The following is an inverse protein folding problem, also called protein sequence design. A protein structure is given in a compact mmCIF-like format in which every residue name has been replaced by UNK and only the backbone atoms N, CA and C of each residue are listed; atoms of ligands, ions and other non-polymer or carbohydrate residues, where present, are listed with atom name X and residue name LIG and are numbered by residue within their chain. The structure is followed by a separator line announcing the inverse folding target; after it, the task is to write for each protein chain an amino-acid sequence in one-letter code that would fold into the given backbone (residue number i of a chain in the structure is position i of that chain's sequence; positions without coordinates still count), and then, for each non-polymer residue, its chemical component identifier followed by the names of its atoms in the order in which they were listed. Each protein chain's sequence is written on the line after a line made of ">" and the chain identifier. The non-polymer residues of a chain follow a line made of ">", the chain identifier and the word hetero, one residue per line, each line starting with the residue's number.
data_IF_865612844336
#
_entry.id   IF_865612844336
#
_cell.length_a   1.000
_cell.length_b   1.000
_cell.length_c   1.000
_cell.angle_alpha   90.00
_cell.angle_beta   90.00
_cell.angle_gamma   90.00
#
_symmetry.space_group_name_H-M   'P 1'
#
loop_
_entity.id
_entity.type
_entity.pdbx_description
1 polymer ?
#
# COMPACT_ATOMS: atom_id res chain seq x y z
N UNK A 1 -19.80 -34.79 42.41
CA UNK A 1 -18.83 -34.21 41.35
C UNK A 1 -19.66 -34.08 39.97
N UNK A 2 -19.95 -33.35 39.29
CA UNK A 2 -20.32 -33.13 38.07
C UNK A 2 -19.12 -33.02 37.13
N UNK A 3 -18.80 -34.10 36.01
CA UNK A 3 -17.97 -34.37 34.86
C UNK A 3 -18.35 -34.26 33.79
N UNK A 4 -18.03 -33.67 32.96
CA UNK A 4 -18.19 -33.33 31.72
C UNK A 4 -16.65 -34.05 30.71
N UNK A 5 -17.54 -34.76 29.92
CA UNK A 5 -15.91 -35.23 28.72
C UNK A 5 -16.68 -34.99 27.13
N UNK A 6 -15.49 -34.45 26.83
CA UNK A 6 -15.23 -34.16 25.66
C UNK A 6 -14.05 -34.72 24.41
N UNK A 7 -14.46 -35.60 23.57
CA UNK A 7 -13.91 -36.57 22.51
C UNK A 7 -12.63 -35.27 21.91
N UNK A 8 -11.60 -36.08 21.57
CA UNK A 8 -10.51 -35.60 20.82
C UNK A 8 -10.36 -36.57 20.00
N UNK A 9 -10.25 -36.17 18.45
CA UNK A 9 -10.07 -36.83 17.52
C UNK A 9 -8.31 -36.34 16.72
N UNK A 10 -8.04 -37.37 16.13
CA UNK A 10 -6.51 -37.19 15.83
C UNK A 10 -6.78 -36.45 14.33
N UNK A 11 -5.68 -35.75 13.83
CA UNK A 11 -5.47 -35.61 12.38
C UNK A 11 -6.07 -36.24 11.32
N UNK A 12 -5.61 -37.52 11.42
CA UNK A 12 -6.91 -38.32 11.17
C UNK A 12 -7.97 -38.64 10.59
N UNK A 13 -8.66 -38.01 12.01
CA UNK A 13 -10.21 -37.61 12.24
C UNK A 13 -10.84 -38.58 12.68
N UNK A 14 -9.89 -39.66 13.75
CA UNK A 14 -10.45 -41.00 14.46
C UNK A 14 -10.39 -40.35 15.75
N UNK A 15 -11.00 -40.96 17.13
CA UNK A 15 -11.01 -40.98 18.74
C UNK A 15 -9.73 -41.48 18.81
N UNK A 16 -9.18 -40.64 19.18
CA UNK A 16 -7.71 -40.10 19.78
C UNK A 16 -7.62 -40.20 21.52
N UNK A 17 -8.47 -39.50 21.80
CA UNK A 17 -8.75 -38.82 23.20
C UNK A 17 -9.79 -38.49 23.87
N UNK A 18 -9.79 -38.81 24.97
CA UNK A 18 -11.28 -38.47 26.07
C UNK A 18 -10.43 -37.03 27.33
N UNK A 19 -10.85 -35.84 27.11
CA UNK A 19 -10.83 -35.04 27.92
C UNK A 19 -12.26 -35.05 29.00
N UNK A 20 -11.67 -34.96 30.37
CA UNK A 20 -12.98 -34.66 31.36
C UNK A 20 -12.38 -33.54 32.17
N UNK A 21 -13.01 -33.00 32.34
CA UNK A 21 -13.54 -31.36 32.92
C UNK A 21 -14.30 -31.38 34.25
N UNK A 22 -14.00 -31.44 35.32
CA UNK A 22 -14.88 -31.78 36.83
C UNK A 22 -14.42 -30.45 37.78
N UNK A 23 -15.47 -30.40 38.50
CA UNK A 23 -15.32 -29.56 39.09
C UNK A 23 -15.71 -30.04 41.14
N UNK A 24 -14.24 -29.74 41.33
CA UNK A 24 -14.59 -29.88 42.75
C UNK A 24 -14.23 -29.20 43.80
N UNK A 25 -14.79 -28.33 44.98
CA UNK A 25 -15.28 -27.95 45.84
C UNK A 25 -14.05 -28.56 46.74
N UNK A 26 -13.05 -27.58 47.40
CA UNK A 26 -11.98 -27.63 47.96
C UNK A 26 -12.30 -26.06 49.12
N UNK A 27 -11.40 -26.56 50.25
CA UNK A 27 -11.46 -25.35 51.13
C UNK A 27 -10.97 -24.62 51.06
N UNK A 28 -10.15 -24.50 50.04
CA UNK A 28 -9.66 -22.89 49.10
C UNK A 28 -10.17 -22.68 48.12
N UNK A 29 -11.84 -23.24 47.95
CA UNK A 29 -12.63 -22.62 46.43
C UNK A 29 -12.69 -23.53 45.59
N UNK A 30 -13.33 -23.10 44.78
CA UNK A 30 -14.12 -23.95 43.29
C UNK A 30 -12.24 -24.13 42.49
N UNK A 31 -12.12 -25.23 42.58
CA UNK A 31 -11.14 -25.85 41.15
C UNK A 31 -11.77 -26.94 40.48
N UNK A 32 -11.47 -26.54 38.90
CA UNK A 32 -11.35 -26.98 37.77
C UNK A 32 -10.18 -28.08 37.43
N UNK A 33 -10.93 -29.60 37.76
CA UNK A 33 -9.74 -30.41 37.47
C UNK A 33 -9.89 -31.01 36.00
N UNK A 34 -8.99 -30.66 34.84
CA UNK A 34 -9.05 -31.44 33.53
C UNK A 34 -7.95 -32.59 34.15
N UNK A 35 -8.47 -33.59 32.98
CA UNK A 35 -7.73 -35.10 33.43
C UNK A 35 -7.65 -35.39 31.50
N UNK A 36 -6.92 -35.60 30.79
CA UNK A 36 -6.65 -36.24 29.79
C UNK A 36 -6.45 -37.74 29.45
N UNK A 37 -7.45 -38.24 29.00
CA UNK A 37 -6.94 -39.97 28.80
C UNK A 37 -6.58 -40.20 27.30
N UNK A 38 -4.98 -40.09 27.11
CA UNK A 38 -4.78 -40.32 25.59
C UNK A 38 -4.84 -41.74 25.26
N UNK A 39 -5.18 -42.08 24.07
CA UNK A 39 -5.27 -43.57 23.62
C UNK A 39 -4.24 -43.71 22.82
N UNK A 40 -4.00 -42.98 21.90
CA UNK A 40 -2.76 -42.60 21.03
C UNK A 40 -1.97 -41.54 21.52
N UNK A 41 -0.58 -41.57 21.02
CA UNK A 41 0.72 -40.43 21.08
C UNK A 41 0.38 -39.48 20.05
N UNK A 42 -0.70 -39.50 18.84
CA UNK A 42 -0.80 -38.12 18.03
C UNK A 42 -1.13 -37.27 18.35
N UNK A 43 -1.34 -36.31 18.07
CA UNK A 43 -1.67 -34.81 18.30
C UNK A 43 -3.48 -34.85 18.06
N UNK A 44 -3.88 -34.72 19.08
CA UNK A 44 -5.68 -34.82 19.16
C UNK A 44 -6.01 -33.21 19.21
N UNK A 45 -6.96 -33.10 18.34
CA UNK A 45 -7.45 -31.86 18.46
C UNK A 45 -9.28 -32.10 18.53
N UNK A 46 -9.61 -31.21 19.90
CA UNK A 46 -11.47 -31.52 19.90
C UNK A 46 -12.12 -30.63 18.52
N UNK A 47 -13.03 -31.15 18.05
CA UNK A 47 -13.83 -30.39 17.28
C UNK A 47 -13.31 -30.61 15.40
N UNK A 48 -12.17 -31.20 15.62
CA UNK A 48 -11.32 -31.58 14.18
C UNK A 48 -12.31 -32.22 13.22
N UNK A 49 -12.88 -33.52 13.58
CA UNK A 49 -13.88 -34.28 13.12
C UNK A 49 -14.81 -33.13 11.93
N UNK A 50 -15.41 -32.62 12.76
CA UNK A 50 -16.19 -31.29 12.42
C UNK A 50 -15.95 -30.47 11.39
N UNK A 51 -14.57 -30.49 10.86
CA UNK A 51 -13.91 -29.45 10.41
C UNK A 51 -14.14 -29.77 8.82
N UNK A 52 -14.85 -29.37 8.12
CA UNK A 52 -15.00 -29.41 6.51
C UNK A 52 -13.65 -29.30 5.87
N UNK A 53 -13.27 -30.24 4.59
CA UNK A 53 -12.10 -30.08 3.92
C UNK A 53 -12.34 -28.77 2.84
N UNK A 54 -13.32 -28.01 2.32
CA UNK A 54 -13.83 -26.67 2.10
C UNK A 54 -13.66 -25.28 2.59
N UNK A 55 -13.70 -25.58 4.19
CA UNK A 55 -13.49 -24.45 5.10
C UNK A 55 -11.95 -23.52 5.04
N UNK A 56 -12.48 -22.33 4.76
CA UNK A 56 -10.96 -21.51 5.01
C UNK A 56 -10.70 -20.55 5.65
N UNK A 57 -11.46 -20.49 6.99
CA UNK A 57 -11.22 -19.86 8.11
C UNK A 57 -11.87 -21.11 9.18
N UNK A 58 -10.76 -20.74 9.91
CA UNK A 58 -10.53 -21.82 11.51
C UNK A 58 -10.31 -20.90 12.71
N UNK A 59 -11.30 -20.93 13.69
CA UNK A 59 -11.04 -20.63 15.16
C UNK A 59 -10.48 -21.93 15.84
N UNK A 60 -9.04 -21.40 16.50
CA UNK A 60 -8.27 -22.69 17.28
C UNK A 60 -8.72 -22.02 18.96
N UNK A 61 -8.93 -22.68 19.58
CA UNK A 61 -9.63 -22.27 21.16
C UNK A 61 -8.59 -23.40 22.18
N UNK A 62 -8.29 -22.65 23.63
CA UNK A 62 -7.37 -23.25 24.52
C UNK A 62 -8.30 -23.96 25.67
N UNK A 63 -9.62 -24.32 25.03
CA UNK A 63 -10.78 -24.87 26.10
C UNK A 63 -11.95 -25.57 25.18
N UNK A 64 -12.55 -26.98 25.36
CA UNK A 64 -13.47 -27.36 24.41
C UNK A 64 -14.57 -26.28 25.05
N UNK A 65 -15.07 -25.13 25.96
CA UNK A 65 -16.16 -25.15 26.33
C UNK A 65 -15.89 -23.83 25.45
N UNK A 66 -15.08 -22.90 25.69
CA UNK A 66 -14.43 -21.76 24.59
C UNK A 66 -15.17 -22.49 23.21
N UNK A 67 -14.44 -23.32 22.44
CA UNK A 67 -15.38 -23.98 21.35
C UNK A 67 -16.33 -24.23 21.03
N UNK A 68 -17.04 -24.51 21.93
CA UNK A 68 -18.56 -25.24 22.44
C UNK A 68 -19.13 -23.27 21.65
N UNK A 69 -19.02 -22.85 22.97
CA UNK A 69 -19.51 -21.47 22.65
C UNK A 69 -19.61 -20.01 21.24
N UNK A 70 -17.89 -20.51 20.87
CA UNK A 70 -17.76 -19.98 19.50
C UNK A 70 -19.08 -20.59 18.33
N UNK A 71 -18.72 -21.92 18.32
CA UNK A 71 -19.49 -22.71 17.17
C UNK A 71 -21.06 -22.34 17.44
N UNK A 72 -21.25 -22.36 18.84
CA UNK A 72 -23.09 -22.35 18.62
C UNK A 72 -23.43 -21.05 18.53
N UNK A 73 -22.28 -19.71 18.36
CA UNK A 73 -22.95 -18.64 17.78
C UNK A 73 -22.45 -17.93 16.59
N UNK A 74 -21.40 -18.42 16.19
CA UNK A 74 -20.90 -17.87 14.89
C UNK A 74 -21.08 -19.37 13.97
N UNK A 75 -21.44 -20.52 13.84
CA UNK A 75 -21.61 -21.68 13.29
C UNK A 75 -20.17 -21.78 12.49
N UNK A 76 -19.09 -21.10 12.71
CA UNK A 76 -17.77 -21.53 12.38
C UNK A 76 -17.30 -22.61 12.67
N UNK A 77 -16.60 -23.06 11.81
CA UNK A 77 -15.81 -24.29 11.98
C UNK A 77 -14.30 -24.02 13.46
N UNK A 78 -14.60 -24.48 14.39
CA UNK A 78 -14.01 -24.21 15.79
C UNK A 78 -13.55 -25.63 16.11
N UNK A 79 -11.82 -25.51 16.95
CA UNK A 79 -11.36 -26.38 17.21
C UNK A 79 -10.79 -25.89 18.73
N UNK A 80 -10.47 -27.05 19.54
CA UNK A 80 -9.69 -26.64 20.61
C UNK A 80 -8.80 -27.46 20.95
N UNK A 81 -7.82 -26.52 21.37
CA UNK A 81 -6.49 -27.55 22.05
C UNK A 81 -6.71 -28.24 23.55
N UNK A 82 -5.94 -29.24 23.66
CA UNK A 82 -6.01 -29.69 24.83
C UNK A 82 -5.66 -28.48 26.00
N UNK A 83 -6.31 -28.68 26.93
CA UNK A 83 -6.47 -27.69 28.41
C UNK A 83 -4.88 -27.42 28.88
N UNK A 84 -4.17 -28.66 28.53
CA UNK A 84 -2.77 -29.01 29.19
C UNK A 84 -1.83 -28.83 28.26
N UNK A 85 -2.41 -27.88 26.71
CA UNK A 85 -1.01 -27.73 25.42
C UNK A 85 -0.40 -27.10 26.63
N UNK A 86 0.77 -27.20 25.57
CA UNK A 86 2.20 -26.58 26.46
C UNK A 86 2.62 -25.78 24.63
N UNK A 87 2.77 -26.79 23.56
CA UNK A 87 3.63 -26.79 22.61
C UNK A 87 2.71 -27.16 20.98
N UNK A 88 2.72 -26.28 20.03
CA UNK A 88 2.08 -26.56 18.86
C UNK A 88 3.44 -27.37 18.15
N UNK A 89 2.83 -28.47 17.86
CA UNK A 89 3.96 -29.40 17.12
C UNK A 89 3.62 -29.39 15.27
N UNK A 90 4.34 -29.70 14.93
CA UNK A 90 4.83 -29.28 13.27
C UNK A 90 3.85 -29.85 12.71
N UNK A 91 2.73 -31.39 12.97
CA UNK A 91 2.06 -31.78 12.64
C UNK A 91 0.36 -30.92 12.52
N UNK A 92 0.38 -30.15 13.78
CA UNK A 92 -0.81 -29.25 13.99
C UNK A 92 -0.85 -27.82 13.27
N UNK A 93 0.51 -27.32 12.93
CA UNK A 93 1.27 -26.15 12.13
C UNK A 93 0.98 -26.43 10.67
N UNK A 94 0.99 -27.55 10.30
CA UNK A 94 0.76 -28.45 9.30
C UNK A 94 -0.41 -28.61 8.76
N UNK A 95 -0.84 -28.66 9.77
CA UNK A 95 -2.83 -28.95 9.29
C UNK A 95 -3.81 -27.71 9.31
N UNK A 96 -2.94 -26.76 9.99
CA UNK A 96 -3.54 -25.46 9.51
C UNK A 96 -3.37 -24.52 8.60
N UNK A 97 -1.95 -24.61 8.07
CA UNK A 97 -1.74 -24.17 6.86
C UNK A 97 -2.78 -24.01 5.49
N UNK A 98 -3.37 -25.15 5.72
CA UNK A 98 -4.52 -24.77 4.45
C UNK A 98 -5.65 -23.71 4.13
N UNK A 99 -5.61 -23.47 5.53
CA UNK A 99 -6.75 -22.39 5.52
C UNK A 99 -6.06 -21.10 5.90
N UNK A 100 -6.89 -20.23 4.90
CA UNK A 100 -6.64 -18.56 4.09
C UNK A 100 -6.84 -17.93 5.73
N UNK A 101 -7.72 -17.85 6.34
CA UNK A 101 -7.31 -17.35 8.19
C UNK A 101 -7.73 -18.29 9.17
N UNK A 102 -6.96 -18.13 9.91
CA UNK A 102 -6.82 -19.09 11.08
C UNK A 102 -6.51 -18.13 12.22
N UNK A 103 -7.83 -17.91 13.36
CA UNK A 103 -8.09 -17.15 14.13
C UNK A 103 -7.61 -17.70 15.71
N UNK A 104 -6.91 -17.57 16.06
CA UNK A 104 -6.57 -18.00 17.58
C UNK A 104 -6.85 -16.71 18.64
N UNK A 105 -8.14 -17.49 19.40
CA UNK A 105 -8.28 -17.02 20.58
C UNK A 105 -7.87 -18.12 21.96
N UNK A 106 -6.70 -17.48 22.33
CA UNK A 106 -6.16 -18.36 23.39
C UNK A 106 -6.37 -18.01 24.67
N UNK A 107 -6.29 -18.68 25.56
CA UNK A 107 -6.22 -18.03 27.33
C UNK A 107 -5.23 -16.95 27.15
N UNK A 108 -5.24 -16.27 28.65
CA UNK A 108 -3.43 -15.40 28.51
C UNK A 108 -2.38 -16.09 29.03
N UNK A 109 -2.29 -16.89 29.26
CA UNK A 109 -0.98 -17.71 29.10
C UNK A 109 -0.41 -18.56 28.56
N UNK A 110 -1.33 -18.37 26.96
CA UNK A 110 -0.50 -19.05 25.95
C UNK A 110 0.02 -18.31 25.36
N UNK A 111 -0.28 -16.96 25.48
CA UNK A 111 0.11 -15.52 24.43
C UNK A 111 1.52 -14.80 25.05
N UNK A 112 2.39 -16.38 25.07
CA UNK A 112 3.54 -16.29 24.89
C UNK A 112 4.58 -15.65 23.54
N UNK A 113 5.46 -14.89 23.87
CA UNK A 113 6.17 -14.58 22.44
C UNK A 113 6.94 -15.80 21.74
N UNK A 114 6.93 -16.92 22.55
CA UNK A 114 7.05 -18.09 21.67
C UNK A 114 6.22 -18.44 20.85
N UNK A 115 5.02 -18.88 21.25
CA UNK A 115 3.84 -19.16 20.87
C UNK A 115 3.31 -18.14 19.32
N UNK A 116 3.79 -17.10 19.42
CA UNK A 116 3.22 -15.64 18.70
C UNK A 116 4.76 -15.89 17.75
N UNK A 117 5.88 -16.34 18.03
CA UNK A 117 6.83 -16.48 17.10
C UNK A 117 6.39 -17.57 16.24
N UNK A 118 5.81 -18.85 17.08
CA UNK A 118 5.97 -20.18 16.16
C UNK A 118 4.35 -19.83 15.01
N UNK A 119 3.70 -19.55 15.94
CA UNK A 119 2.56 -19.76 14.73
C UNK A 119 2.70 -18.34 13.98
N UNK A 120 3.44 -17.03 13.80
CA UNK A 120 3.54 -16.00 12.61
C UNK A 120 4.35 -16.97 11.93
N UNK A 121 5.57 -17.34 12.25
CA UNK A 121 6.65 -17.81 11.22
C UNK A 121 6.12 -19.24 10.15
N UNK A 122 5.14 -20.09 11.12
CA UNK A 122 4.28 -21.45 10.30
C UNK A 122 3.54 -20.69 9.26
N UNK A 123 2.55 -19.97 9.69
CA UNK A 123 1.07 -19.53 8.90
C UNK A 123 1.26 -18.31 8.43
N UNK A 124 2.05 -17.57 8.43
CA UNK A 124 2.41 -15.90 7.75
C UNK A 124 1.00 -15.18 8.14
N UNK A 125 0.47 -14.68 6.96
CA UNK A 125 -0.34 -13.64 6.84
C UNK A 125 -1.63 -14.18 6.88
N UNK A 126 -1.90 -15.61 7.04
CA UNK A 126 -3.07 -16.72 7.52
C UNK A 126 -3.61 -16.44 9.05
N UNK A 127 -2.55 -15.70 9.85
CA UNK A 127 -2.46 -15.92 11.25
C UNK A 127 -2.91 -14.74 12.20
N UNK A 128 -4.18 -15.20 12.64
CA UNK A 128 -4.83 -13.90 13.68
C UNK A 128 -5.49 -13.83 14.90
N UNK A 129 -5.24 -13.63 15.91
CA UNK A 129 -5.22 -13.39 17.39
C UNK A 129 -6.37 -12.42 18.06
N UNK A 130 -6.69 -13.10 18.99
CA UNK A 130 -7.94 -12.44 19.33
C UNK A 130 -6.81 -11.70 20.63
N UNK A 131 -6.85 -10.59 21.31
CA UNK A 131 -5.58 -9.96 22.57
C UNK A 131 -6.24 -10.24 23.78
N UNK A 132 -5.70 -11.30 24.82
CA UNK A 132 -5.93 -11.72 26.30
C UNK A 132 -6.54 -9.89 27.04
N UNK A 133 -6.16 -9.34 26.45
CA UNK A 133 -6.68 -8.11 27.30
C UNK A 133 -8.14 -7.32 26.88
N UNK A 134 -8.41 -7.77 25.95
CA UNK A 134 -9.79 -7.18 24.82
C UNK A 134 -10.66 -8.43 25.71
N UNK A 135 -10.15 -9.31 25.68
CA UNK A 135 -11.33 -10.83 25.70
C UNK A 135 -10.12 -11.84 26.27
N UNK A 136 -10.72 -12.43 27.43
CA UNK A 136 -9.78 -13.55 28.01
C UNK A 136 -10.04 -14.70 27.37
N UNK A 137 -11.19 -15.29 27.18
CA UNK A 137 -11.84 -16.73 26.48
C UNK A 137 -13.44 -16.07 25.72
N UNK A 138 -14.05 -17.03 24.66
CA UNK A 138 -14.63 -16.85 24.55
C UNK A 138 -16.04 -17.17 25.29
N UNK A 139 -15.94 -18.28 26.26
CA UNK A 139 -17.04 -18.59 26.62
C UNK A 139 -17.64 -17.09 27.91
N UNK A 140 -16.63 -16.48 28.64
CA UNK A 140 -16.65 -15.67 29.40
C UNK A 140 -17.37 -14.24 28.48
N UNK A 141 -16.33 -14.22 27.11
CA UNK A 141 -17.46 -12.71 26.35
C UNK A 141 -18.89 -13.32 26.26
N UNK A 142 -19.12 -14.61 25.68
CA UNK A 142 -20.87 -14.52 25.39
C UNK A 142 -21.15 -15.22 26.63
N UNK A 143 -20.90 -15.07 28.00
CA UNK A 143 -21.95 -14.58 29.33
C UNK A 143 -21.71 -13.56 29.61
N UNK A 144 -20.69 -12.39 29.14
CA UNK A 144 -21.01 -10.74 29.47
C UNK A 144 -21.77 -10.18 28.27
N UNK A 145 -22.57 -10.77 27.21
CA UNK A 145 -23.50 -10.75 26.32
C UNK A 145 -22.71 -9.91 24.95
N UNK A 146 -21.64 -10.13 24.60
CA UNK A 146 -20.42 -9.93 24.01
C UNK A 146 -20.82 -10.26 22.42
N UNK A 147 -20.78 -9.66 21.20
CA UNK A 147 -20.69 -10.24 20.31
C UNK A 147 -19.32 -11.11 19.55
N UNK A 148 -20.05 -12.31 19.38
CA UNK A 148 -18.70 -13.19 19.32
C UNK A 148 -18.19 -13.27 17.80
N UNK A 149 -18.92 -13.40 16.67
CA UNK A 149 -18.82 -12.41 15.43
C UNK A 149 -18.01 -11.89 15.03
N UNK A 150 -18.87 -10.48 15.62
CA UNK A 150 -17.96 -8.93 15.96
C UNK A 150 -16.48 -9.38 16.06
N UNK A 151 -16.21 -10.05 17.58
CA UNK A 151 -15.01 -9.92 18.31
C UNK A 151 -13.96 -10.83 16.78
N UNK A 152 -14.51 -11.85 16.59
CA UNK A 152 -13.65 -13.04 15.40
C UNK A 152 -12.97 -11.63 14.01
N UNK A 153 -14.51 -10.49 13.54
CA UNK A 153 -14.02 -9.75 12.57
C UNK A 153 -12.94 -9.24 12.86
N UNK A 154 -12.74 -8.82 13.69
CA UNK A 154 -11.89 -7.58 14.53
C UNK A 154 -10.69 -8.43 14.94
N UNK A 155 -10.33 -9.69 14.73
CA UNK A 155 -8.96 -10.34 14.43
C UNK A 155 -7.74 -9.67 14.45
N UNK A 156 -6.62 -9.71 15.19
CA UNK A 156 -5.58 -8.70 15.12
C UNK A 156 -4.98 -9.69 14.00
N UNK A 157 -3.94 -9.45 13.13
CA UNK A 157 -3.05 -9.94 12.09
C UNK A 157 -1.68 -10.11 12.55
N UNK A 158 -1.16 -11.41 12.59
CA UNK A 158 0.12 -11.88 13.68
C UNK A 158 0.85 -11.36 12.77
N UNK A 159 0.96 -10.97 11.50
CA UNK A 159 1.98 -10.18 11.13
C UNK A 159 1.59 -8.85 11.05
N UNK A 160 2.71 -7.88 10.90
CA UNK A 160 3.01 -6.32 10.21
C UNK A 160 2.65 -6.20 8.95
N UNK A 161 1.43 -5.75 8.95
CA UNK A 161 1.19 -5.31 7.01
C UNK A 161 2.76 -4.55 6.16
N UNK A 162 3.15 -3.79 7.12
CA UNK A 162 4.26 -2.86 6.45
C UNK A 162 5.72 -3.13 6.24
N UNK A 163 5.66 -4.90 6.59
CA UNK A 163 6.80 -5.76 6.82
C UNK A 163 6.73 -6.95 5.49
N UNK A 164 7.42 -6.91 4.58
CA UNK A 164 7.82 -7.71 3.65
C UNK A 164 9.01 -8.40 3.81
N UNK A 165 8.89 -9.88 3.06
CA UNK A 165 9.87 -10.96 2.94
C UNK A 165 10.66 -10.82 1.40
N UNK A 166 11.90 -11.53 1.10
CA UNK A 166 12.15 -11.41 0.09
C UNK A 166 11.49 -12.27 -1.09
N UNK A 167 10.60 -13.37 -0.69
CA UNK A 167 10.08 -13.97 -0.82
C UNK A 167 8.95 -13.55 -1.72
N UNK A 168 8.39 -12.27 -1.18
CA UNK A 168 7.24 -11.14 -1.70
C UNK A 168 7.83 -10.70 -3.15
N UNK A 169 8.99 -10.55 -3.30
CA UNK A 169 9.83 -10.06 -4.53
C UNK A 169 10.66 -10.75 -5.57
N UNK A 170 10.90 -12.10 -5.32
CA UNK A 170 11.12 -13.09 -6.00
C UNK A 170 10.82 -12.84 -7.56
N UNK A 171 9.54 -12.72 -8.16
CA UNK A 171 8.59 -12.72 -9.17
C UNK A 171 9.66 -11.20 -9.63
N UNK A 172 9.18 -10.45 -9.13
CA UNK A 172 9.69 -8.93 -9.41
C UNK A 172 11.02 -8.61 -10.15
N UNK A 173 12.09 -8.77 -9.12
CA UNK A 173 13.19 -9.23 -8.66
C UNK A 173 13.66 -9.82 -10.56
N UNK A 174 13.45 -10.77 -10.58
CA UNK A 174 13.64 -11.78 -11.19
C UNK A 174 13.19 -11.03 -12.87
N UNK A 175 12.09 -10.68 -13.14
CA UNK A 175 11.39 -9.71 -14.32
C UNK A 175 12.26 -8.88 -14.22
N UNK A 176 12.84 -7.70 -13.21
CA UNK A 176 13.61 -6.59 -13.02
C UNK A 176 15.06 -7.18 -14.24
N UNK A 177 15.93 -8.57 -13.49
CA UNK A 177 16.78 -8.84 -13.93
C UNK A 177 16.99 -9.42 -15.52
N UNK A 178 15.77 -9.98 -16.00
CA UNK A 178 15.44 -10.70 -17.12
C UNK A 178 15.13 -9.67 -18.34
N UNK A 179 14.26 -8.27 -17.69
CA UNK A 179 13.71 -7.28 -18.27
C UNK A 179 15.27 -5.82 -18.72
N UNK A 180 16.10 -6.50 -19.00
CA UNK A 180 17.62 -5.44 -19.21
C UNK A 180 16.70 -3.97 -20.18
N UNK A 181 16.00 -4.41 -20.94
CA UNK A 181 15.55 -3.47 -21.90
C UNK A 181 14.41 -2.57 -21.72
N UNK A 182 13.51 -3.18 -20.05
CA UNK A 182 12.58 -2.30 -20.16
C UNK A 182 13.26 -1.77 -18.64
N UNK A 183 14.46 -1.90 -17.71
CA UNK A 183 15.05 -0.99 -17.25
C UNK A 183 15.30 0.39 -17.56
N UNK A 184 15.15 0.34 -18.68
CA UNK A 184 16.03 1.47 -19.64
C UNK A 184 14.89 2.36 -19.96
N UNK A 185 14.34 3.57 -19.57
CA UNK A 185 13.05 5.04 -20.00
C UNK A 185 13.29 4.72 -21.17
N UNK A 186 11.99 5.32 -22.08
CA UNK A 186 12.00 5.50 -23.24
C UNK A 186 12.53 6.43 -23.29
N UNK A 187 13.35 6.05 -24.31
CA UNK A 187 14.75 6.92 -25.13
C UNK A 187 13.68 8.28 -25.69
N UNK A 188 14.67 9.57 -26.18
CA UNK A 188 13.67 10.56 -26.60
C UNK A 188 14.68 10.40 -28.17
N UNK A 189 13.62 10.68 -28.96
CA UNK A 189 13.75 10.80 -30.88
C UNK A 189 14.68 11.94 -30.67
N UNK A 190 14.37 12.78 -30.68
CA UNK A 190 14.34 14.69 -30.62
C UNK A 190 16.06 14.75 -29.58
N UNK A 191 16.31 14.31 -28.66
CA UNK A 191 17.07 14.60 -27.52
C UNK A 191 18.19 13.56 -27.28
N UNK A 192 19.01 13.41 -28.46
CA UNK A 192 19.94 11.88 -28.11
C UNK A 192 21.16 11.81 -26.87
N UNK A 193 21.54 13.18 -26.59
CA UNK A 193 22.26 13.99 -25.60
C UNK A 193 21.78 13.06 -24.28
N UNK A 194 20.54 13.50 -24.12
CA UNK A 194 19.55 13.09 -23.06
C UNK A 194 19.52 11.62 -22.68
N UNK A 195 19.48 10.70 -23.31
CA UNK A 195 19.78 9.38 -23.73
C UNK A 195 20.91 8.89 -23.02
N UNK A 196 22.11 9.45 -22.79
CA UNK A 196 23.51 9.16 -23.07
C UNK A 196 23.56 9.45 -21.47
N UNK A 197 23.37 10.63 -21.35
CA UNK A 197 22.71 11.00 -19.54
C UNK A 197 22.24 10.40 -18.58
N UNK A 198 20.75 10.44 -19.29
CA UNK A 198 19.61 9.96 -18.83
C UNK A 198 19.11 8.84 -18.73
N UNK A 199 19.93 8.22 -19.76
CA UNK A 199 19.23 6.73 -19.97
C UNK A 199 17.57 6.63 -20.16
N UNK A 200 17.30 7.41 -20.81
CA UNK A 200 15.66 7.84 -20.93
C UNK A 200 14.69 7.89 -19.95
N UNK A 201 13.63 8.48 -19.93
CA UNK A 201 12.46 8.45 -19.75
C UNK A 201 11.82 8.03 -18.99
N UNK A 202 12.01 7.53 -17.44
CA UNK A 202 11.95 6.21 -16.33
C UNK A 202 10.76 6.81 -15.56
N UNK A 203 9.62 5.95 -15.71
CA UNK A 203 8.10 6.25 -14.68
C UNK A 203 8.72 5.68 -12.89
N UNK A 204 7.73 6.64 -12.52
CA UNK A 204 8.24 6.71 -10.89
C UNK A 204 9.68 7.75 -10.57
N UNK A 205 9.93 8.64 -11.35
CA UNK A 205 10.79 9.74 -11.20
C UNK A 205 10.18 11.29 -11.10
N UNK A 206 10.71 12.13 -10.85
CA UNK A 206 10.52 12.99 -10.65
C UNK A 206 12.04 14.02 -11.30
N UNK A 207 11.41 14.75 -12.05
CA UNK A 207 12.25 15.83 -13.07
C UNK A 207 12.39 17.34 -12.56
N UNK A 208 13.50 17.60 -11.85
CA UNK A 208 13.03 19.45 -11.69
C UNK A 208 13.96 19.91 -12.87
N UNK A 209 13.63 20.69 -13.37
CA UNK A 209 13.58 21.25 -15.00
C UNK A 209 14.01 23.19 -13.88
N UNK A 210 15.43 23.29 -13.85
CA UNK A 210 15.57 25.01 -14.13
C UNK A 210 16.05 25.52 -14.97
N UNK A 211 15.82 26.69 -14.89
CA UNK A 211 16.57 28.03 -15.51
C UNK A 211 15.95 29.42 -15.57
N UNK A 212 16.60 30.48 -15.95
CA UNK A 212 15.70 31.98 -15.59
C UNK A 212 14.98 32.16 -16.38
N UNK A 213 13.42 33.31 -15.96
CA UNK A 213 13.13 33.14 -16.68
C UNK A 213 13.13 33.78 -18.64
N UNK A 214 12.78 33.36 -19.66
CA UNK A 214 12.68 33.70 -20.46
C UNK A 214 13.88 33.04 -21.06
N UNK A 215 14.86 31.53 -21.07
CA UNK A 215 15.35 31.15 -21.07
C UNK A 215 15.08 29.91 -22.26
N UNK A 216 13.32 30.02 -22.03
CA UNK A 216 12.76 28.48 -23.36
C UNK A 216 12.37 27.38 -22.58
N UNK A 217 12.36 27.52 -21.12
CA UNK A 217 11.67 26.50 -20.71
C UNK A 217 10.61 25.51 -20.77
N UNK A 218 9.69 26.71 -21.04
CA UNK A 218 8.42 26.12 -21.70
C UNK A 218 8.41 25.60 -23.22
N UNK A 219 9.19 26.30 -24.15
CA UNK A 219 9.23 25.74 -25.35
C UNK A 219 10.02 24.61 -25.40
N UNK A 220 11.18 24.33 -24.65
CA UNK A 220 12.24 23.77 -24.48
C UNK A 220 11.11 21.80 -23.94
N UNK A 221 10.18 22.12 -22.92
CA UNK A 221 9.64 21.19 -22.28
C UNK A 221 8.25 20.85 -23.35
N UNK A 222 8.20 21.99 -23.86
CA UNK A 222 6.67 21.44 -24.61
C UNK A 222 7.51 20.43 -26.03
N UNK A 223 8.74 20.79 -26.64
CA UNK A 223 9.23 20.17 -27.53
C UNK A 223 9.43 18.59 -26.73
N UNK A 224 10.07 18.47 -25.93
CA UNK A 224 10.74 17.18 -24.65
C UNK A 224 9.30 16.34 -24.55
N UNK A 225 7.98 16.58 -24.48
CA UNK A 225 6.97 16.41 -23.95
C UNK A 225 6.46 15.75 -25.05
N UNK A 226 6.50 16.47 -26.26
CA UNK A 226 5.98 15.87 -27.84
C UNK A 226 6.74 14.69 -28.22
N UNK A 227 7.92 14.70 -28.26
CA UNK A 227 8.37 13.62 -28.39
C UNK A 227 8.45 12.43 -28.10
N UNK A 228 8.13 12.62 -26.28
CA UNK A 228 7.77 11.07 -25.31
C UNK A 228 6.15 11.40 -26.04
N UNK A 229 5.55 12.01 -26.19
CA UNK A 229 4.04 12.10 -26.71
C UNK A 229 3.89 11.26 -27.86
N UNK A 230 4.25 11.61 -28.98
CA UNK A 230 4.42 11.06 -30.46
C UNK A 230 4.55 9.72 -30.26
N UNK A 231 5.54 8.90 -29.24
CA UNK A 231 6.27 7.98 -29.19
C UNK A 231 5.11 6.68 -28.56
N UNK A 232 3.93 7.87 -27.78
CA UNK A 232 2.70 6.64 -27.52
C UNK A 232 2.60 6.72 -26.19
N UNK A 233 3.60 8.13 -25.02
CA UNK A 233 3.59 8.34 -24.17
C UNK A 233 2.45 9.06 -23.62
N UNK A 234 1.22 9.29 -22.74
CA UNK A 234 0.72 9.78 -22.10
C UNK A 234 0.65 10.40 -21.94
N UNK A 235 0.94 12.16 -21.94
CA UNK A 235 1.15 13.24 -21.18
C UNK A 235 0.22 14.28 -20.76
N UNK A 236 0.31 14.93 -19.59
CA UNK A 236 -0.17 15.70 -19.20
C UNK A 236 0.45 16.87 -18.92
N UNK A 237 -0.48 18.38 -19.32
CA UNK A 237 0.16 19.43 -18.65
C UNK A 237 -0.69 20.31 -18.22
N UNK A 238 0.07 20.15 -16.96
CA UNK A 238 -0.66 21.15 -15.71
C UNK A 238 0.55 22.39 -15.82
N UNK A 239 -0.34 23.61 -16.74
CA UNK A 239 0.29 24.73 -17.24
C UNK A 239 -0.19 25.94 -16.27
N UNK A 240 0.18 26.85 -15.60
CA UNK A 240 -0.26 27.51 -14.63
C UNK A 240 0.50 29.15 -15.19
N UNK A 241 1.47 29.26 -15.70
CA UNK A 241 2.02 30.77 -16.60
C UNK A 241 1.34 31.02 -17.44
N UNK A 242 1.13 30.38 -18.64
CA UNK A 242 0.99 30.34 -20.10
C UNK A 242 -0.06 29.87 -20.03
N UNK A 243 -1.36 30.52 -21.13
CA UNK A 243 -2.33 29.50 -21.44
C UNK A 243 -3.14 28.57 -22.24
N UNK A 244 -3.51 27.59 -21.97
CA UNK A 244 -3.25 26.58 -22.91
C UNK A 244 -3.54 26.62 -24.25
N UNK A 245 -3.98 27.60 -24.93
CA UNK A 245 -4.04 28.24 -26.15
C UNK A 245 -2.48 28.67 -27.03
N UNK A 246 -2.03 29.29 -26.21
CA UNK A 246 -0.66 29.66 -26.35
C UNK A 246 0.16 28.61 -26.31
N UNK A 247 0.21 27.71 -25.25
CA UNK A 247 1.06 26.47 -25.08
C UNK A 247 0.70 25.49 -26.69
N UNK A 248 -0.82 25.10 -26.03
CA UNK A 248 -1.08 23.97 -27.83
C UNK A 248 -0.78 24.96 -29.24
N UNK A 249 -0.46 25.97 -29.20
CA UNK A 249 0.25 26.71 -30.63
C UNK A 249 1.33 26.73 -30.75
N UNK A 250 2.55 26.63 -29.90
CA UNK A 250 3.90 26.32 -29.87
C UNK A 250 3.94 25.02 -29.81
N UNK A 251 3.03 23.86 -29.32
CA UNK A 251 3.32 22.84 -29.83
C UNK A 251 2.88 22.07 -30.94
N UNK A 252 1.66 22.70 -31.71
CA UNK A 252 1.80 22.51 -33.20
C UNK A 252 2.62 22.99 -34.23
N UNK A 253 3.16 23.93 -33.75
CA UNK A 253 4.45 24.74 -34.81
C UNK A 253 5.55 23.78 -34.67
N UNK A 254 5.94 23.25 -33.33
CA UNK A 254 6.74 22.31 -33.14
C UNK A 254 6.41 21.06 -33.75
N UNK A 255 5.11 20.38 -33.61
CA UNK A 255 4.62 19.46 -34.08
C UNK A 255 5.05 19.11 -35.84
N UNK A 256 4.74 20.24 -36.16
CA UNK A 256 4.42 20.38 -38.01
C UNK A 256 5.54 20.77 -38.23
N UNK A 257 6.52 21.07 -37.68
CA UNK A 257 7.77 21.62 -38.23
C UNK A 257 7.61 22.45 -39.01
N UNK A 258 6.73 23.65 -39.32
CA UNK A 258 6.10 24.21 -40.50
C UNK A 258 5.57 25.31 -40.22
N UNK A 259 6.08 26.94 -40.69
CA UNK A 259 5.45 28.04 -40.07
C UNK A 259 3.67 28.08 -40.52
N UNK A 260 3.39 27.44 -39.94
CA UNK A 260 1.61 27.42 -39.83
C UNK A 260 0.71 28.56 -39.93
N UNK A 261 1.46 29.81 -39.19
CA UNK A 261 1.09 31.49 -40.09
C UNK A 261 1.31 31.61 -41.48
N UNK A 262 2.54 30.98 -42.29
CA UNK A 262 2.81 31.18 -43.58
C UNK A 262 1.61 30.16 -44.32
N UNK A 263 1.72 29.09 -44.04
CA UNK A 263 0.95 28.04 -44.17
C UNK A 263 -0.05 27.34 -44.19
N UNK A 264 -1.13 28.61 -43.79
CA UNK A 264 -2.87 28.48 -43.04
C UNK A 264 -3.46 27.10 -43.66
N UNK A 265 -3.31 26.49 -45.17
CA UNK A 265 -4.24 25.91 -45.32
C UNK A 265 -3.71 24.42 -45.05
N UNK A 266 -2.52 23.90 -44.18
CA UNK A 266 -2.32 22.92 -43.88
C UNK A 266 -2.62 22.73 -42.08
N UNK A 267 -3.13 23.81 -41.59
CA UNK A 267 -3.84 23.92 -40.22
C UNK A 267 -4.39 22.79 -39.74
N UNK A 268 -5.84 22.37 -40.61
CA UNK A 268 -6.89 21.68 -40.81
C UNK A 268 -6.14 20.01 -40.51
N UNK A 269 -5.73 19.44 -41.58
CA UNK A 269 -4.66 18.50 -41.56
C UNK A 269 -3.54 18.38 -40.76
N UNK A 270 -2.85 19.24 -39.70
CA UNK A 270 -2.13 19.08 -38.62
C UNK A 270 -2.88 19.18 -37.36
N UNK A 271 -4.03 19.84 -37.30
CA UNK A 271 -4.81 19.93 -36.41
C UNK A 271 -5.13 18.20 -35.61
N UNK A 272 -5.74 17.72 -37.19
CA UNK A 272 -6.52 16.43 -37.13
C UNK A 272 -5.25 15.43 -36.57
N UNK A 273 -3.81 16.02 -36.85
CA UNK A 273 -2.97 14.88 -36.29
C UNK A 273 -2.43 14.97 -35.15
N UNK A 274 -2.41 16.35 -34.79
CA UNK A 274 -2.65 16.73 -33.85
C UNK A 274 -3.53 15.87 -32.40
N UNK A 275 -4.46 16.07 -33.11
CA UNK A 275 -5.69 15.23 -31.98
C UNK A 275 -5.64 13.01 -31.70
N UNK A 276 -4.51 13.38 -32.67
CA UNK A 276 -4.46 11.36 -32.35
C UNK A 276 -3.12 11.46 -31.34
N UNK A 277 -2.34 12.92 -30.59
CA UNK A 277 -1.53 12.26 -30.13
C UNK A 277 -2.62 12.00 -28.34
N UNK A 278 -1.99 11.00 -27.64
CA UNK A 278 -2.60 11.05 -26.20
C UNK A 278 -2.15 12.14 -25.28
N UNK A 279 -2.04 13.47 -25.55
CA UNK A 279 -1.94 14.77 -24.67
C UNK A 279 -3.24 15.66 -23.98
N UNK A 280 -2.65 15.72 -22.78
CA UNK A 280 -4.10 16.28 -21.99
C UNK A 280 -3.68 17.23 -21.53
N UNK A 281 -4.16 18.32 -21.13
CA UNK A 281 -3.92 19.85 -20.63
C UNK A 281 -5.21 20.04 -19.05
N UNK A 282 -4.42 20.55 -18.12
CA UNK A 282 -5.35 20.89 -16.95
C UNK A 282 -6.23 22.53 -17.39
N UNK A 283 -7.32 22.06 -17.12
CA UNK A 283 -8.22 23.65 -17.20
C UNK A 283 -7.75 24.13 -16.21
N UNK A 284 -6.94 25.23 -15.76
CA UNK A 284 -7.29 26.05 -15.02
C UNK A 284 -8.35 27.47 -15.17
N UNK A 285 -8.89 27.38 -14.42
CA UNK A 285 -9.91 28.66 -14.35
C UNK A 285 -9.63 29.17 -12.86
N UNK A 286 -9.27 30.23 -12.44
CA UNK A 286 -9.42 31.02 -10.98
C UNK A 286 -8.24 29.97 -10.15
N UNK A 287 -7.98 30.65 -9.08
CA UNK A 287 -7.03 29.89 -7.65
C UNK A 287 -7.29 28.22 -7.09
N UNK A 288 -6.48 27.12 -7.31
CA UNK A 288 -7.03 26.22 -7.06
C UNK A 288 -5.87 25.69 -6.36
N UNK A 289 -6.51 25.04 -5.09
CA UNK A 289 -5.02 24.78 -3.81
C UNK A 289 -4.40 23.04 -4.57
N UNK A 290 -3.48 22.86 -4.10
CA UNK A 290 -2.32 21.91 -4.59
C UNK A 290 -3.17 20.61 -4.74
N UNK A 291 -4.10 20.38 -3.28
CA UNK A 291 -4.85 19.61 -3.56
C UNK A 291 -6.04 18.99 -4.23
N UNK A 292 -6.53 19.99 -4.87
CA UNK A 292 -7.60 19.84 -5.78
C UNK A 292 -6.75 19.54 -7.41
N UNK A 293 -5.28 20.27 -7.50
CA UNK A 293 -4.35 20.12 -8.83
C UNK A 293 -3.97 17.99 -8.89
N UNK A 294 -3.28 18.26 -7.62
CA UNK A 294 -3.11 16.36 -7.27
C UNK A 294 -4.31 15.74 -7.56
N UNK A 295 -5.53 15.81 -7.23
CA UNK A 295 -6.37 15.16 -7.44
C UNK A 295 -7.10 14.88 -8.58
N UNK A 296 -6.86 16.24 -9.53
CA UNK A 296 -6.59 16.07 -10.91
C UNK A 296 -6.21 15.72 -12.05
N UNK A 297 -4.94 15.35 -11.19
CA UNK A 297 -3.60 14.89 -11.94
C UNK A 297 -3.75 13.26 -11.59
N UNK A 298 -4.05 13.23 -10.29
CA UNK A 298 -4.27 11.40 -9.89
C UNK A 298 -5.50 10.88 -10.83
N UNK A 299 -6.58 11.21 -11.04
CA UNK A 299 -7.57 11.14 -11.56
C UNK A 299 -7.19 10.84 -13.38
N UNK A 300 -6.32 12.10 -13.63
CA UNK A 300 -5.85 11.47 -15.12
C UNK A 300 -4.83 10.49 -15.38
N UNK A 301 -4.03 10.05 -14.21
CA UNK A 301 -3.62 8.74 -14.13
C UNK A 301 -3.81 7.45 -14.36
N UNK A 302 -5.06 7.59 -13.51
CA UNK A 302 -6.10 6.72 -13.32
C UNK A 302 -6.62 6.20 -14.14
N UNK A 303 -7.74 7.37 -15.07
CA UNK A 303 -8.65 7.14 -16.24
C UNK A 303 -7.65 7.14 -17.05
N UNK A 304 -6.83 7.80 -17.35
CA UNK A 304 -6.31 7.95 -19.11
C UNK A 304 -5.06 7.28 -19.15
N UNK A 305 -4.31 6.37 -18.57
CA UNK A 305 -3.35 6.07 -17.91
C UNK A 305 -2.24 7.41 -18.37
N UNK A 306 -2.57 8.43 -17.94
CA UNK A 306 -1.33 9.30 -17.88
C UNK A 306 -0.19 8.77 -16.93
N UNK A 307 1.21 8.82 -18.09
CA UNK A 307 2.23 8.15 -17.70
C UNK A 307 3.72 9.45 -17.65
N UNK A 308 3.33 10.63 -17.96
CA UNK A 308 3.95 11.81 -17.96
C UNK A 308 3.27 12.62 -17.59
N UNK A 309 3.55 13.83 -16.63
CA UNK A 309 2.72 14.83 -15.91
C UNK A 309 4.12 16.00 -15.64
N UNK A 310 3.84 17.04 -16.50
CA UNK A 310 4.27 18.09 -16.46
C UNK A 310 3.62 19.37 -15.85
N UNK A 311 4.49 20.04 -14.62
CA UNK A 311 3.58 21.18 -13.79
C UNK A 311 4.63 22.48 -13.92
N UNK A 312 4.27 23.22 -15.30
CA UNK A 312 4.56 24.56 -15.28
C UNK A 312 3.86 26.11 -14.97
N UNK A 313 4.28 26.50 -14.00
CA UNK A 313 5.20 26.89 -13.13
C UNK A 313 4.65 26.93 -12.05
N UNK A 314 5.26 26.21 -10.59
CA UNK A 314 4.84 25.89 -9.40
C UNK A 314 4.87 27.54 -8.50
N UNK A 315 5.85 28.20 -8.78
CA UNK A 315 5.62 29.71 -8.17
C UNK A 315 4.80 30.46 -8.14
N UNK A 316 3.80 30.24 -9.55
CA UNK A 316 2.39 30.97 -9.67
C UNK A 316 1.64 30.46 -8.71
N UNK A 317 1.77 29.29 -8.38
CA UNK A 317 0.70 28.50 -7.88
C UNK A 317 0.94 29.18 -6.18
N UNK A 318 2.24 29.06 -5.81
CA UNK A 318 2.67 29.33 -4.46
C UNK A 318 2.45 30.85 -4.11
N UNK A 319 2.66 31.96 -5.21
CA UNK A 319 2.31 32.96 -4.95
C UNK A 319 0.70 33.88 -4.62
N UNK A 320 0.07 32.92 -4.98
CA UNK A 320 -1.43 32.95 -4.41
C UNK A 320 -2.44 33.00 -3.44
N UNK A 321 -1.13 32.58 -1.97
CA UNK A 321 -1.53 32.85 -1.22
C UNK A 321 -0.67 33.45 -0.06
N UNK A 322 -1.62 34.91 0.29
CA UNK A 322 -0.47 35.85 1.33
C UNK A 322 0.04 35.43 2.32
N UNK A 323 1.62 35.20 2.30
CA UNK A 323 2.21 34.77 3.25
C UNK A 323 3.54 36.00 3.74
N UNK A 324 3.49 36.19 4.69
CA UNK A 324 4.11 37.45 5.69
C UNK A 324 5.24 36.73 5.67
N UNK A 325 5.95 35.50 5.58
CA UNK A 325 7.45 35.08 6.10
C UNK A 325 8.63 34.25 5.09
N UNK A 326 9.33 34.56 5.07
CA UNK A 326 10.79 33.60 3.80
C UNK A 326 10.64 32.25 4.44
N UNK A 327 10.79 31.88 5.83
CA UNK A 327 10.78 30.76 6.02
C UNK A 327 9.01 29.71 6.05
N UNK A 328 8.26 30.17 5.93
CA UNK A 328 7.01 29.60 5.57
C UNK A 328 7.05 29.44 4.12
N UNK A 329 7.64 29.64 3.35
CA UNK A 329 7.59 29.75 1.94
C UNK A 329 8.62 28.45 1.47
N UNK A 330 9.50 28.12 2.36
CA UNK A 330 10.37 27.10 2.44
C UNK A 330 9.80 25.73 2.69
N UNK A 331 9.59 26.00 3.85
CA UNK A 331 8.76 24.73 4.24
C UNK A 331 7.50 24.42 3.39
N UNK A 332 6.70 25.30 2.34
CA UNK A 332 5.66 24.86 1.80
C UNK A 332 6.07 24.41 0.21
N UNK A 333 7.77 24.93 -0.20
CA UNK A 333 8.61 23.87 -1.45
C UNK A 333 8.33 22.75 -0.96
N UNK A 334 9.29 22.12 0.35
CA UNK A 334 9.75 21.38 0.83
C UNK A 334 8.31 20.32 0.54
N UNK A 335 7.18 20.93 1.41
CA UNK A 335 5.64 19.88 1.41
C UNK A 335 5.17 19.53 -0.04
N UNK A 336 5.72 20.22 -1.35
CA UNK A 336 4.98 20.47 -2.17
C UNK A 336 5.88 19.82 -2.85
N UNK A 337 6.88 19.18 -3.29
CA UNK A 337 8.13 18.94 -3.60
C UNK A 337 8.49 17.18 -3.19
N UNK A 338 7.96 16.76 -1.48
CA UNK A 338 7.43 15.81 -1.18
C UNK A 338 6.16 15.06 -2.09
N UNK A 339 4.68 16.45 -1.78
CA UNK A 339 3.82 15.36 -2.13
C UNK A 339 3.78 14.94 -4.16
N UNK A 340 4.99 15.61 -4.87
CA UNK A 340 4.84 15.48 -6.47
C UNK A 340 6.17 14.26 -6.78
N UNK A 341 6.64 14.17 -5.40
CA UNK A 341 7.81 12.78 -5.64
C UNK A 341 6.67 11.51 -5.02
N UNK A 342 6.35 11.54 -3.77
CA UNK A 342 4.88 10.39 -3.40
C UNK A 342 4.29 10.71 -4.39
N UNK A 343 3.59 10.92 -5.31
CA UNK A 343 2.89 11.17 -6.60
C UNK A 343 3.40 10.10 -7.26
N UNK A 344 4.34 10.48 -7.49
CA UNK A 344 5.05 9.90 -8.76
C UNK A 344 5.59 8.81 -8.85
N UNK A 345 6.03 8.19 -7.43
CA UNK A 345 6.20 6.99 -7.14
C UNK A 345 5.01 6.30 -7.01
N UNK A 346 3.94 6.67 -5.86
CA UNK A 346 3.12 5.85 -5.78
C UNK A 346 1.92 5.12 -6.98
N UNK A 347 2.10 6.41 -8.26
CA UNK A 347 1.45 6.13 -9.02
C UNK A 347 2.14 5.60 -10.41
N UNK A 348 3.04 5.60 -10.07
CA UNK A 348 4.55 4.73 -11.38
C UNK A 348 4.40 6.05 -12.06
N UNK A 349 4.09 7.11 -12.24
CA UNK A 349 4.11 8.20 -13.52
C UNK A 349 5.20 9.29 -13.07
N UNK A 350 6.07 9.78 -14.54
CA UNK A 350 7.00 10.83 -14.36
C UNK A 350 6.36 12.35 -14.18
N UNK A 351 7.31 12.97 -12.95
CA UNK A 351 6.88 13.78 -12.82
C UNK A 351 7.64 14.87 -13.15
N UNK A 352 7.67 16.05 -14.14
CA UNK A 352 8.69 16.83 -14.63
C UNK A 352 8.00 18.48 -14.28
N UNK A 353 9.01 18.76 -12.88
CA UNK A 353 8.50 20.25 -12.50
C UNK A 353 9.50 21.70 -13.02
N UNK A 354 9.00 22.53 -13.70
CA UNK A 354 9.31 23.58 -14.02
C UNK A 354 9.42 24.57 -12.90
N UNK A 355 10.86 24.94 -12.37
CA UNK A 355 11.25 26.09 -11.52
C UNK A 355 12.16 27.17 -11.93
N UNK A 356 11.95 27.89 -11.07
CA UNK A 356 12.76 29.10 -11.60
C UNK A 356 13.70 29.06 -10.56
N UNK A 357 14.97 29.63 -10.78
CA UNK A 357 15.99 29.82 -9.59
C UNK A 357 15.76 31.29 -9.10
N UNK A 358 15.72 31.36 -7.73
CA UNK A 358 15.69 32.73 -7.17
C UNK A 358 17.08 33.39 -8.22
N UNK A 359 16.58 34.66 -7.65
CA UNK A 359 17.55 35.80 -7.80
C UNK A 359 18.55 35.87 -7.02
N UNK A 360 19.78 35.42 -6.94
CA UNK A 360 20.98 35.78 -5.88
C UNK A 360 20.73 37.33 -6.51
N UNK A 361 20.99 38.48 -4.57
CA UNK A 361 20.97 39.50 -4.92
C UNK A 361 22.32 39.54 -5.47
N UNK A 362 23.06 40.46 -6.22
CA UNK A 362 24.05 41.02 -6.99
C UNK A 362 24.83 41.52 -5.53
N UNK A 363 25.93 40.75 -5.58
CA UNK A 363 27.01 40.95 -4.52
C UNK A 363 26.42 42.70 -3.98
N UNK A 364 25.93 42.28 -2.37
CA UNK A 364 25.92 43.32 -1.42
C UNK A 364 27.16 42.86 -1.01
N UNK A 365 28.33 44.74 -1.21
CA UNK A 365 29.51 44.48 -0.74
C UNK A 365 29.09 44.16 0.80
N UNK A 366 29.98 43.63 1.71
CA UNK A 366 30.19 42.91 3.02
C UNK A 366 30.57 44.52 3.21
N UNK A 367 29.63 45.23 3.96
CA UNK A 367 30.00 46.14 5.45
C UNK A 367 29.83 45.80 6.35
N UNK A 368 30.78 46.20 7.14
CA UNK A 368 31.45 45.60 8.64
C UNK A 368 30.11 45.37 9.52
N UNK A 369 29.17 45.90 9.22
CA UNK A 369 27.77 45.80 10.24
C UNK A 369 27.54 44.34 10.38
N UNK A 370 28.35 43.05 9.57
CA UNK A 370 27.46 41.83 8.99
C UNK A 370 28.19 40.61 10.61
N UNK A 371 28.68 41.78 11.08
CA UNK A 371 29.13 40.60 12.36
C UNK A 371 28.56 41.09 13.75
N UNK A 372 27.91 40.31 14.73
CA UNK A 372 27.75 40.26 15.33
C UNK A 372 26.46 39.16 16.11
#
# INVERSE_FOLDING_TARGET
>A
MKTMLFPFDSLSREFSALQSISYKNDDDGERVVSDIKPTLNDPALFGWSLVGSSERVVVVTSDPLDAIAVNQETDLPVISLPYDFKNFSPDILSALKPFAKVIFWLKPHLHDWETHKILGNHLGKSAFFIRPSDFQCALLSLQNDFNLRHILQEAYPMHDEDLETFDSYVGEILEELTGYEKSVGLKWKRFFVLNELLKGHRRGELTIFSGQTGTGKTTFMSEYSLDLCAQGRPTLWASFEISNVRLMKTMLLQYSRCPLSENIDEFDYWSEEFRKLPMFFLNFHGPRSLKKILKAMTNAVIVYDVQHVIVDNLQFMMNMEDYHSSLDQYRRQDQIYSAFRDFASRLNCHVTLVIHPRKEPEYSELNNTSIS
#
